data_IF_935167948281
#
_entry.id   IF_935167948281
#
_cell.length_a   1.000
_cell.length_b   1.000
_cell.length_c   1.000
_cell.angle_alpha   90.00
_cell.angle_beta   90.00
_cell.angle_gamma   90.00
#
_symmetry.space_group_name_H-M   'P 1'
#
loop_
_entity.id
_entity.type
_entity.pdbx_description
1 polymer ?
#
# COMPACT_ATOMS: atom_id res chain seq x y z
N UNK A 1 -1.91 -18.52 -75.93
CA UNK A 1 -0.70 -18.86 -74.61
C UNK A 1 -1.04 -17.68 -73.56
N UNK A 2 -1.44 -18.77 -71.98
CA UNK A 2 -2.59 -17.74 -71.17
C UNK A 2 -0.78 -17.50 -70.20
N UNK A 3 -1.16 -16.43 -69.85
CA UNK A 3 0.38 -15.80 -68.85
C UNK A 3 0.38 -15.87 -67.73
N UNK A 4 0.70 -16.78 -66.59
CA UNK A 4 0.11 -17.13 -65.30
C UNK A 4 0.70 -15.75 -64.37
N UNK A 5 0.09 -15.51 -63.62
CA UNK A 5 0.11 -14.33 -63.11
C UNK A 5 0.97 -14.99 -61.70
N UNK A 6 2.37 -14.65 -61.72
CA UNK A 6 2.94 -15.10 -60.12
C UNK A 6 2.39 -14.52 -59.01
N UNK A 7 2.61 -15.21 -58.16
CA UNK A 7 2.00 -14.74 -56.49
C UNK A 7 3.36 -14.19 -56.06
N UNK A 8 3.06 -13.06 -55.21
CA UNK A 8 4.09 -12.07 -54.91
C UNK A 8 4.79 -12.82 -53.84
N UNK A 9 5.98 -13.16 -53.90
CA UNK A 9 6.96 -13.52 -53.17
C UNK A 9 7.05 -13.24 -51.58
N UNK A 10 7.53 -14.16 -50.50
CA UNK A 10 7.08 -13.99 -49.00
C UNK A 10 7.81 -12.63 -49.00
N UNK A 11 8.87 -12.39 -49.73
CA UNK A 11 9.88 -11.33 -49.27
C UNK A 11 9.90 -10.08 -50.05
N UNK A 12 8.78 -9.74 -50.70
CA UNK A 12 8.59 -8.34 -51.11
C UNK A 12 8.09 -7.36 -49.90
N UNK A 13 9.01 -6.26 -50.02
CA UNK A 13 9.66 -5.56 -48.93
C UNK A 13 8.15 -4.29 -49.88
N UNK A 14 7.48 -3.55 -48.50
CA UNK A 14 6.62 -1.99 -49.40
C UNK A 14 6.04 -2.02 -47.92
N UNK A 15 4.76 -0.78 -48.26
CA UNK A 15 4.08 -0.30 -47.63
C UNK A 15 2.93 -0.77 -46.74
N UNK A 16 3.65 -1.46 -45.64
CA UNK A 16 2.93 -2.36 -44.34
C UNK A 16 3.69 -3.51 -44.48
N UNK A 17 4.60 -3.81 -45.12
CA UNK A 17 5.41 -4.78 -45.50
C UNK A 17 7.26 -5.20 -44.94
N UNK A 18 7.60 -4.88 -43.61
CA UNK A 18 8.73 -4.52 -43.17
C UNK A 18 9.76 -5.99 -43.55
N UNK A 19 10.67 -5.95 -43.74
CA UNK A 19 11.53 -6.56 -44.24
C UNK A 19 11.82 -7.88 -42.70
N UNK A 20 11.78 -9.02 -43.37
CA UNK A 20 11.53 -10.23 -42.52
C UNK A 20 12.75 -10.79 -41.49
N UNK A 21 14.29 -9.76 -42.51
CA UNK A 21 15.69 -9.90 -41.72
C UNK A 21 15.37 -9.06 -40.14
N UNK A 22 14.48 -7.78 -39.98
CA UNK A 22 13.95 -6.84 -38.54
C UNK A 22 13.30 -7.20 -38.23
N UNK A 23 11.64 -8.54 -38.57
CA UNK A 23 10.98 -8.10 -38.10
C UNK A 23 10.70 -9.25 -36.45
N UNK A 24 10.48 -8.62 -35.69
CA UNK A 24 10.69 -9.33 -34.10
C UNK A 24 9.71 -11.02 -34.91
N UNK A 25 10.77 -11.98 -34.26
CA UNK A 25 9.72 -13.25 -33.80
C UNK A 25 8.27 -13.46 -32.70
N UNK A 26 7.62 -13.66 -33.59
CA UNK A 26 6.33 -14.00 -32.96
C UNK A 26 6.71 -14.40 -31.43
N UNK A 27 6.05 -13.35 -30.61
CA UNK A 27 6.59 -13.77 -29.08
C UNK A 27 7.56 -13.25 -28.55
N UNK A 28 8.96 -12.82 -29.27
CA UNK A 28 9.82 -12.02 -28.79
C UNK A 28 9.41 -10.69 -28.69
N UNK A 29 9.20 -9.85 -27.48
CA UNK A 29 9.69 -8.72 -28.16
C UNK A 29 11.02 -8.02 -27.80
N UNK A 30 11.27 -6.89 -29.05
CA UNK A 30 12.71 -6.33 -28.63
C UNK A 30 13.34 -5.90 -27.80
N UNK A 31 12.49 -5.15 -27.06
CA UNK A 31 12.93 -5.25 -25.37
C UNK A 31 12.10 -6.26 -24.50
N UNK A 32 13.37 -7.36 -24.23
CA UNK A 32 12.68 -8.38 -23.79
C UNK A 32 12.58 -7.71 -21.83
N UNK A 33 13.35 -7.21 -21.60
CA UNK A 33 13.46 -6.61 -20.05
C UNK A 33 11.80 -5.31 -19.91
N UNK A 34 11.82 -5.04 -21.39
CA UNK A 34 10.23 -3.93 -21.44
C UNK A 34 10.73 -2.67 -20.79
N UNK A 35 9.76 -1.89 -20.50
CA UNK A 35 9.74 -1.15 -19.41
C UNK A 35 10.33 -1.05 -17.72
N UNK A 36 11.70 -0.56 -17.58
CA UNK A 36 11.76 -0.79 -16.26
C UNK A 36 10.80 -0.75 -15.15
N UNK A 37 10.51 -1.64 -14.19
CA UNK A 37 9.60 -1.22 -12.87
C UNK A 37 10.08 -0.10 -12.15
N UNK A 38 9.28 1.26 -12.26
CA UNK A 38 8.78 1.70 -11.34
C UNK A 38 10.05 3.01 -10.83
N UNK A 39 9.10 4.01 -11.06
CA UNK A 39 9.71 5.08 -9.37
C UNK A 39 9.43 4.47 -8.16
N UNK A 40 10.63 4.97 -7.32
CA UNK A 40 10.22 4.28 -6.13
C UNK A 40 8.89 5.52 -5.51
N UNK A 41 7.84 4.82 -5.25
CA UNK A 41 7.02 5.58 -4.31
C UNK A 41 7.19 6.45 -3.36
N UNK A 42 7.03 7.73 -3.35
CA UNK A 42 6.98 8.85 -1.93
C UNK A 42 7.08 8.46 -0.82
N UNK A 43 5.91 7.25 -0.82
CA UNK A 43 6.30 6.43 0.71
C UNK A 43 7.49 5.70 1.21
N UNK A 44 7.88 5.11 0.38
CA UNK A 44 9.04 3.94 0.49
C UNK A 44 10.31 5.12 0.60
N UNK A 45 10.15 5.96 -0.22
CA UNK A 45 11.29 6.73 0.00
C UNK A 45 11.01 7.73 1.52
N UNK A 46 10.15 7.97 2.18
CA UNK A 46 10.18 8.42 3.11
C UNK A 46 10.30 7.59 4.37
N UNK A 47 9.97 6.13 4.60
CA UNK A 47 10.46 5.34 5.41
C UNK A 47 11.53 5.23 5.20
N UNK A 48 12.26 4.38 4.34
CA UNK A 48 13.60 4.91 4.21
C UNK A 48 14.60 6.25 5.18
N UNK A 49 14.30 7.10 4.36
CA UNK A 49 15.46 8.41 5.32
C UNK A 49 14.71 8.78 6.62
N UNK A 50 13.36 8.22 7.20
CA UNK A 50 12.91 8.54 8.54
C UNK A 50 13.59 6.88 9.45
N UNK A 51 13.84 6.09 9.01
CA UNK A 51 14.39 4.95 9.15
C UNK A 51 16.05 5.11 9.38
N UNK A 52 16.78 5.59 8.23
CA UNK A 52 18.24 5.92 8.35
C UNK A 52 18.50 6.64 9.80
N UNK A 53 19.67 5.62 10.08
CA UNK A 53 20.89 6.07 11.33
C UNK A 53 21.44 7.76 11.06
N UNK A 54 21.10 8.28 12.06
CA UNK A 54 21.97 9.46 12.08
C UNK A 54 23.00 9.35 13.75
N UNK A 55 24.02 10.21 13.20
CA UNK A 55 24.71 10.33 14.45
C UNK A 55 24.22 11.48 15.36
N UNK A 56 24.04 11.37 16.83
CA UNK A 56 23.42 12.77 17.71
C UNK A 56 24.34 12.33 18.83
N UNK A 57 24.90 13.30 19.57
CA UNK A 57 25.39 13.30 20.43
C UNK A 57 24.25 14.06 21.53
N UNK A 58 24.21 13.13 22.54
CA UNK A 58 23.31 13.15 23.87
C UNK A 58 24.24 12.92 24.89
N UNK A 59 24.53 13.87 25.91
CA UNK A 59 25.22 13.78 26.79
C UNK A 59 26.51 13.46 26.91
N UNK A 60 27.56 14.12 26.11
CA UNK A 60 28.90 13.64 25.78
C UNK A 60 28.97 12.74 24.84
N UNK A 61 27.69 11.97 25.05
CA UNK A 61 28.31 10.37 23.46
C UNK A 61 27.21 10.65 22.44
N UNK A 62 28.23 10.15 21.64
CA UNK A 62 27.72 10.39 20.12
C UNK A 62 27.21 8.85 20.21
N UNK A 63 25.87 8.66 19.64
CA UNK A 63 25.58 7.51 19.54
C UNK A 63 24.05 7.48 17.61
N UNK A 64 23.95 6.37 16.85
CA UNK A 64 23.22 6.29 16.40
C UNK A 64 22.26 6.10 16.14
N UNK A 65 21.51 6.75 16.06
CA UNK A 65 19.47 6.53 16.17
C UNK A 65 18.51 6.87 14.90
N UNK A 66 17.61 6.30 14.70
CA UNK A 66 17.12 6.31 13.79
C UNK A 66 16.68 8.00 13.96
N UNK A 67 16.54 8.42 12.41
CA UNK A 67 15.90 9.76 12.04
C UNK A 67 14.32 10.71 12.82
N UNK A 68 13.53 9.56 12.86
CA UNK A 68 12.37 9.80 13.60
C UNK A 68 12.43 9.54 14.72
N UNK A 69 13.36 8.38 15.33
CA UNK A 69 13.46 8.88 16.95
C UNK A 69 14.06 9.98 17.22
N UNK A 70 14.98 10.49 16.84
CA UNK A 70 15.66 11.92 16.94
C UNK A 70 14.31 13.15 16.73
N UNK A 71 13.60 13.06 16.00
CA UNK A 71 12.95 14.24 15.74
C UNK A 71 11.77 14.59 16.97
N UNK A 72 11.48 12.76 17.05
CA UNK A 72 10.23 12.98 18.07
C UNK A 72 11.17 12.89 19.60
N UNK A 73 12.10 12.43 20.05
CA UNK A 73 13.14 13.55 21.09
C UNK A 73 13.16 14.44 21.00
N UNK A 74 13.36 15.02 19.70
CA UNK A 74 13.11 17.01 19.87
C UNK A 74 12.20 17.48 20.10
N UNK A 75 10.98 16.57 19.51
CA UNK A 75 9.35 17.29 19.43
C UNK A 75 9.36 17.38 21.02
N UNK A 76 9.54 16.06 21.93
CA UNK A 76 9.34 16.06 23.48
C UNK A 76 10.00 16.86 24.19
N UNK A 77 11.00 17.35 23.76
CA UNK A 77 12.36 18.36 24.38
C UNK A 77 10.92 20.06 24.16
N UNK A 78 10.79 19.86 23.01
CA UNK A 78 10.63 21.22 22.56
C UNK A 78 8.81 21.33 23.58
N UNK A 79 7.93 20.50 23.86
CA UNK A 79 6.88 20.05 24.47
C UNK A 79 7.19 20.65 25.84
N UNK A 80 7.94 20.12 26.50
CA UNK A 80 9.01 20.07 27.89
C UNK A 80 8.89 21.57 28.12
N UNK A 81 9.26 22.56 27.27
CA UNK A 81 9.59 24.12 27.09
C UNK A 81 8.22 24.77 26.63
N UNK A 82 7.01 24.30 27.27
CA UNK A 82 5.56 24.87 26.60
C UNK A 82 5.66 25.75 25.70
N UNK A 83 5.77 24.56 24.70
CA UNK A 83 5.68 25.32 22.90
C UNK A 83 4.30 24.61 22.80
N UNK A 84 3.41 26.06 22.35
CA UNK A 84 1.90 25.02 22.39
C UNK A 84 1.36 24.10 21.36
N UNK A 85 2.19 24.02 19.83
CA UNK A 85 1.93 23.47 18.74
C UNK A 85 2.75 22.02 19.20
N UNK A 86 3.90 22.41 19.52
CA UNK A 86 4.78 20.67 19.81
C UNK A 86 3.98 20.17 21.49
N UNK A 87 3.09 21.03 22.35
CA UNK A 87 2.56 19.96 22.98
C UNK A 87 1.23 19.43 22.37
N UNK A 88 0.46 20.12 21.50
CA UNK A 88 -0.76 19.26 20.90
C UNK A 88 -0.40 18.45 19.67
N UNK A 89 1.08 18.43 19.09
CA UNK A 89 0.91 17.36 18.11
C UNK A 89 1.71 16.33 19.18
N UNK A 90 2.43 16.12 20.40
CA UNK A 90 3.01 15.07 21.06
C UNK A 90 1.76 14.37 21.75
N UNK A 91 0.70 15.45 22.18
CA UNK A 91 -0.29 14.66 22.55
C UNK A 91 -1.47 14.24 21.77
N UNK A 92 -1.40 14.82 20.62
CA UNK A 92 -2.43 13.86 19.59
C UNK A 92 -1.20 12.37 18.98
N UNK A 93 -0.22 12.77 19.28
CA UNK A 93 0.70 11.30 18.56
C UNK A 93 0.80 9.83 20.04
N UNK A 94 0.62 10.65 21.22
CA UNK A 94 0.48 10.18 22.71
C UNK A 94 -0.92 9.76 22.51
N UNK A 95 -1.94 10.10 22.04
CA UNK A 95 -3.03 9.17 21.84
C UNK A 95 -3.81 8.73 21.25
N UNK A 96 -3.06 8.86 20.02
CA UNK A 96 -3.38 7.99 19.05
C UNK A 96 -2.21 6.70 18.76
N UNK A 97 -1.24 6.98 19.65
CA UNK A 97 0.04 5.75 20.03
C UNK A 97 0.30 5.39 21.35
N UNK A 98 0.26 6.36 22.36
CA UNK A 98 0.57 5.83 23.25
C UNK A 98 -0.52 4.73 24.26
N UNK A 99 -1.42 4.41 23.40
CA UNK A 99 -2.40 3.48 23.96
C UNK A 99 -2.11 1.94 24.37
N UNK A 100 -1.41 2.08 25.37
CA UNK A 100 -1.40 1.16 26.18
C UNK A 100 -0.73 -0.24 25.49
N UNK A 101 0.45 -1.12 26.03
CA UNK A 101 0.82 -2.43 26.60
C UNK A 101 0.57 -2.99 27.60
N UNK A 102 -1.50 -2.60 27.61
CA UNK A 102 -2.32 -3.42 28.14
C UNK A 102 -3.33 -3.73 27.50
N UNK A 103 -3.47 -3.67 26.05
CA UNK A 103 -4.50 -3.70 24.90
C UNK A 103 -4.12 -5.14 24.19
N UNK A 104 -2.78 -5.76 24.90
CA UNK A 104 -3.15 -7.29 24.28
C UNK A 104 -3.70 -7.79 25.18
N UNK A 105 -4.72 -8.18 24.61
CA UNK A 105 -5.59 -9.23 25.16
C UNK A 105 -5.02 -10.51 24.42
N UNK A 106 -4.45 -11.16 25.26
CA UNK A 106 -3.88 -12.29 25.38
C UNK A 106 -5.15 -13.51 24.96
N UNK A 107 -5.04 -13.86 24.02
CA UNK A 107 -6.26 -14.47 23.32
C UNK A 107 -6.28 -15.55 24.30
N UNK A 108 -4.93 -16.24 24.65
CA UNK A 108 -5.31 -17.65 25.86
C UNK A 108 -5.58 -17.39 27.15
N UNK A 109 -5.75 -16.07 27.88
CA UNK A 109 -6.51 -15.56 28.97
C UNK A 109 -7.69 -15.23 29.17
N UNK A 110 -8.89 -15.20 27.85
CA UNK A 110 -10.33 -15.59 27.79
C UNK A 110 -10.72 -16.41 28.62
N UNK A 111 -11.41 -15.87 29.89
CA UNK A 111 -12.69 -16.67 30.90
C UNK A 111 -13.28 -17.59 30.13
N UNK A 112 -13.83 -19.11 30.71
CA UNK A 112 -14.56 -19.75 30.11
C UNK A 112 -15.60 -19.38 30.03
N UNK A 113 -16.56 -18.35 30.46
CA UNK A 113 -17.57 -17.67 30.55
C UNK A 113 -17.49 -16.95 28.49
N UNK A 114 -16.36 -16.36 27.95
CA UNK A 114 -16.54 -15.84 26.98
C UNK A 114 -16.28 -16.97 25.82
N UNK A 115 -15.18 -17.80 26.38
CA UNK A 115 -15.69 -19.04 24.93
C UNK A 115 -16.80 -19.45 24.59
N UNK A 116 -18.14 -19.42 25.66
CA UNK A 116 -18.75 -20.00 25.74
C UNK A 116 -20.23 -19.15 24.99
N UNK A 117 -19.75 -17.85 24.93
CA UNK A 117 -20.27 -16.70 23.96
C UNK A 117 -19.96 -16.40 22.98
N UNK A 118 -18.46 -16.91 22.39
CA UNK A 118 -18.22 -16.75 20.96
C UNK A 118 -18.89 -18.27 20.30
N UNK A 119 -18.78 -19.61 21.22
CA UNK A 119 -19.39 -20.66 20.76
C UNK A 119 -20.96 -20.40 20.31
N UNK A 120 -22.00 -19.71 21.19
CA UNK A 120 -23.13 -19.28 20.79
C UNK A 120 -23.02 -18.52 19.46
N UNK A 121 -22.06 -17.59 19.07
CA UNK A 121 -22.43 -16.59 18.33
C UNK A 121 -22.09 -17.75 16.77
N UNK A 122 -20.70 -18.47 17.16
CA UNK A 122 -20.74 -18.95 15.67
C UNK A 122 -21.73 -20.10 15.45
N UNK A 123 -22.29 -20.76 16.67
CA UNK A 123 -23.33 -21.73 16.26
C UNK A 123 -24.82 -21.47 15.96
N UNK A 124 -25.22 -19.86 15.88
CA UNK A 124 -26.07 -19.14 15.33
C UNK A 124 -25.85 -18.75 14.07
N UNK A 125 -26.70 -19.40 13.13
CA UNK A 125 -26.22 -18.84 11.60
C UNK A 125 -26.81 -17.69 11.26
N UNK A 126 -26.59 -16.54 10.98
CA UNK A 126 -27.10 -15.18 11.11
C UNK A 126 -28.10 -14.83 10.45
N UNK A 127 -29.31 -15.00 11.41
CA UNK A 127 -30.71 -14.72 11.41
C UNK A 127 -30.87 -13.40 11.16
N UNK A 128 -30.97 -12.65 10.16
CA UNK A 128 -31.71 -11.44 9.97
C UNK A 128 -30.65 -10.47 10.32
N UNK A 129 -30.28 -9.13 9.33
CA UNK A 129 -30.68 -8.26 9.68
C UNK A 129 -30.31 -7.44 8.16
N UNK A 130 -31.52 -7.75 7.31
CA UNK A 130 -32.19 -7.36 6.11
C UNK A 130 -32.47 -5.53 6.64
N UNK A 131 -31.05 -4.62 6.21
CA UNK A 131 -31.05 -3.12 6.42
C UNK A 131 -31.82 -2.80 4.70
N UNK A 132 -32.96 -2.24 5.22
CA UNK A 132 -33.97 -2.02 4.10
C UNK A 132 -33.15 -0.34 3.50
N UNK A 133 -32.80 -0.39 2.52
CA UNK A 133 -32.53 1.04 1.62
C UNK A 133 -33.67 1.63 0.86
N UNK A 134 -34.15 2.03 1.33
CA UNK A 134 -35.21 2.86 0.76
C UNK A 134 -34.75 3.37 -0.66
N UNK A 135 -34.99 2.98 -1.59
CA UNK A 135 -34.63 3.72 -3.45
C UNK A 135 -36.20 3.91 -4.00
N UNK A 136 -35.98 5.37 -3.92
CA UNK A 136 -37.19 5.93 -4.98
C UNK A 136 -37.70 5.80 -6.56
N UNK A 137 -38.13 6.04 -6.83
CA UNK A 137 -38.44 6.21 -8.35
C UNK A 137 -39.15 4.77 -9.47
N UNK A 138 -40.04 5.23 -9.91
CA UNK A 138 -41.21 6.09 -10.16
C UNK A 138 -42.31 4.97 -11.55
N UNK A 139 -43.63 5.40 -11.62
CA UNK A 139 -44.34 5.40 -12.71
C UNK A 139 -44.24 3.85 -13.51
N UNK A 140 -45.90 3.78 -13.95
CA UNK A 140 -46.95 4.26 -14.41
C UNK A 140 -47.89 3.96 -14.67
N UNK A 141 -49.01 4.34 -14.39
CA UNK A 141 -50.62 3.62 -14.52
C UNK A 141 -51.22 3.71 -15.79
N UNK A 142 -51.59 2.84 -16.16
CA UNK A 142 -52.87 2.85 -17.53
C UNK A 142 -53.17 4.06 -17.78
#
# INVERSE_FOLDING_TARGET
MASRKRKPSDDAVGYGRPPKATQFKKGQSGNPKGRPKGSRPIGAVLQDVLGQRIAVTENGKTRRLPALEVMLRRLANDAMRSEPVALKLMLSLYDRYGGSGEATIKLDEILEEDKAILASFLKTPAAGSTHSRKAKTGDSRK
#
